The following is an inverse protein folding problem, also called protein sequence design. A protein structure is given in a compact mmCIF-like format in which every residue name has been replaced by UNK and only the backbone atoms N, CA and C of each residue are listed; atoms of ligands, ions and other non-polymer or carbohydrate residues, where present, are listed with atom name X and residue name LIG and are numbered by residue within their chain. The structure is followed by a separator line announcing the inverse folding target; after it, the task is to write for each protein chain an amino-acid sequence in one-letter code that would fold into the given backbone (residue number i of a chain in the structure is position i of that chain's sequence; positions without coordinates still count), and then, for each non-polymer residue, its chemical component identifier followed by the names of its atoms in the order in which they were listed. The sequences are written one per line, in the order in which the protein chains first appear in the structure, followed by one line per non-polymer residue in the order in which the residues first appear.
data_IF_374380969770
#
_entry.id   IF_374380969770
#
_cell.length_a   1.000
_cell.length_b   1.000
_cell.length_c   1.000
_cell.angle_alpha   90.00
_cell.angle_beta   90.00
_cell.angle_gamma   90.00
#
_symmetry.space_group_name_H-M   'P 1'
#
loop_
_entity.id
_entity.type
_entity.pdbx_description
1 polymer ?
#
# COMPACT_ATOMS: atom_id res chain seq x y z
N UNK A 1 2.49 33.10 -62.71
CA UNK A 1 2.46 32.85 -61.78
C UNK A 1 1.52 33.75 -61.13
N UNK A 2 0.99 32.91 -60.02
CA UNK A 2 -0.46 33.29 -59.04
C UNK A 2 0.71 34.49 -58.43
N UNK A 3 -0.10 35.48 -57.67
CA UNK A 3 0.53 36.75 -57.32
C UNK A 3 -0.32 36.56 -55.62
N UNK A 4 0.48 36.17 -54.65
CA UNK A 4 0.41 36.49 -53.17
C UNK A 4 0.04 37.46 -53.03
N UNK A 5 -1.44 38.04 -52.22
CA UNK A 5 -1.09 39.34 -51.65
C UNK A 5 -1.01 39.36 -50.09
N UNK A 6 -0.77 40.41 -49.39
CA UNK A 6 -0.18 40.91 -48.45
C UNK A 6 -0.90 41.34 -47.24
N UNK A 7 -1.77 41.10 -46.17
CA UNK A 7 -2.74 41.75 -45.66
C UNK A 7 -1.91 42.39 -44.48
N UNK A 8 -2.12 43.21 -43.89
CA UNK A 8 -2.08 43.75 -41.92
C UNK A 8 -3.29 44.44 -41.78
N UNK A 9 -3.55 43.60 -40.47
CA UNK A 9 -4.98 43.73 -40.09
C UNK A 9 -4.70 43.93 -38.59
N UNK A 10 -5.78 44.61 -37.84
CA UNK A 10 -6.42 44.21 -36.55
C UNK A 10 -6.96 43.48 -36.08
N UNK A 11 -7.52 43.01 -36.91
CA UNK A 11 -8.80 41.36 -36.77
C UNK A 11 -8.78 40.86 -38.07
N UNK A 12 -9.47 39.73 -38.27
CA UNK A 12 -9.56 39.12 -39.58
C UNK A 12 -10.76 39.39 -39.75
N UNK A 13 -10.57 39.60 -41.26
CA UNK A 13 -12.11 40.08 -41.79
C UNK A 13 -13.45 39.29 -42.08
N UNK A 14 -14.43 39.56 -41.84
CA UNK A 14 -15.56 38.57 -42.79
C UNK A 14 -15.37 38.27 -43.67
N UNK A 15 -14.87 38.57 -44.70
CA UNK A 15 -14.58 37.95 -45.56
C UNK A 15 -12.89 38.13 -46.06
N UNK A 16 -12.41 37.26 -46.58
CA UNK A 16 -11.21 36.76 -47.15
C UNK A 16 -10.64 36.77 -48.30
N UNK A 17 -10.02 37.43 -48.95
CA UNK A 17 -9.61 37.39 -50.43
C UNK A 17 -8.74 35.69 -50.36
N UNK A 18 -9.07 34.85 -51.32
CA UNK A 18 -8.29 34.20 -51.95
C UNK A 18 -6.94 34.28 -51.82
N UNK A 19 -6.08 33.31 -51.72
CA UNK A 19 -4.52 33.15 -52.34
C UNK A 19 -3.55 34.18 -51.76
N UNK A 20 -4.17 34.59 -50.26
CA UNK A 20 -3.34 35.53 -49.47
C UNK A 20 -3.23 35.55 -48.21
N UNK A 21 -2.02 36.23 -47.36
CA UNK A 21 -1.70 36.25 -46.25
C UNK A 21 -2.06 37.33 -45.62
N UNK A 22 -2.37 36.75 -44.52
CA UNK A 22 -3.12 37.95 -43.81
C UNK A 22 -1.65 37.86 -41.92
N UNK A 23 -1.16 39.39 -42.06
CA UNK A 23 -1.25 39.32 -40.36
C UNK A 23 -1.82 40.22 -39.70
N UNK A 24 -2.26 39.48 -38.26
CA UNK A 24 -3.59 40.08 -37.55
C UNK A 24 -2.65 40.44 -36.34
N UNK A 25 -2.99 41.69 -35.48
CA UNK A 25 -2.68 42.00 -34.77
C UNK A 25 -3.02 41.26 -33.09
N UNK A 26 -2.57 40.42 -32.40
CA UNK A 26 -3.14 39.98 -31.29
C UNK A 26 -2.04 40.43 -30.02
N UNK A 27 -1.98 41.85 -29.68
CA UNK A 27 -1.52 42.18 -28.61
C UNK A 27 -0.07 42.64 -28.75
N UNK A 28 1.19 41.76 -27.88
CA UNK A 28 1.85 41.75 -28.04
C UNK A 28 2.93 41.33 -29.15
N UNK A 29 1.94 40.70 -29.99
CA UNK A 29 2.51 39.40 -31.08
C UNK A 29 1.38 39.75 -32.23
N UNK A 30 1.98 39.39 -33.74
CA UNK A 30 1.16 39.07 -34.66
C UNK A 30 0.73 37.86 -35.10
N UNK A 31 -0.57 37.23 -35.50
CA UNK A 31 -0.92 36.06 -35.59
C UNK A 31 -0.96 35.86 -37.78
N UNK A 32 -0.45 34.92 -38.22
CA UNK A 32 -0.49 34.45 -39.43
C UNK A 32 -1.58 33.73 -40.03
N UNK A 33 -2.06 33.96 -40.95
CA UNK A 33 -3.15 32.92 -41.85
C UNK A 33 -2.84 33.39 -43.40
N UNK A 34 -2.87 31.83 -44.40
CA UNK A 34 -2.84 31.90 -45.15
C UNK A 34 -4.18 31.34 -45.84
N UNK A 35 -5.00 32.07 -46.36
CA UNK A 35 -6.33 31.37 -47.70
C UNK A 35 -6.02 30.89 -48.54
N UNK A 36 -6.75 29.54 -48.75
CA UNK A 36 -6.83 29.12 -49.91
C UNK A 36 -7.52 29.75 -51.15
N UNK A 37 -7.70 28.53 -52.30
CA UNK A 37 -8.12 29.01 -53.53
C UNK A 37 -9.72 29.54 -53.09
N UNK A 38 -10.95 29.14 -52.30
CA UNK A 38 -12.01 29.14 -51.62
C UNK A 38 -11.90 30.41 -50.66
N UNK A 39 -10.59 31.08 -50.42
CA UNK A 39 -10.78 32.01 -49.63
C UNK A 39 -10.76 31.89 -47.76
N UNK A 40 -10.62 30.23 -47.32
CA UNK A 40 -10.69 30.03 -46.23
C UNK A 40 -9.57 30.47 -45.39
N UNK A 41 -9.44 30.99 -44.50
CA UNK A 41 -8.54 31.05 -43.50
C UNK A 41 -7.93 29.89 -43.02
N UNK A 42 -5.99 29.69 -42.99
CA UNK A 42 -5.75 28.39 -42.60
C UNK A 42 -4.59 29.00 -40.93
N UNK A 43 -4.93 28.46 -40.50
CA UNK A 43 -3.72 29.12 -39.07
C UNK A 43 -2.56 28.84 -39.84
N UNK A 44 -1.14 30.04 -39.62
CA UNK A 44 0.11 29.57 -39.76
C UNK A 44 1.08 29.59 -38.39
N UNK A 45 0.96 29.01 -37.29
CA UNK A 45 1.88 29.30 -36.43
C UNK A 45 0.68 30.24 -35.31
N UNK A 46 -0.08 30.21 -35.25
CA UNK A 46 -0.67 30.65 -34.42
C UNK A 46 -0.78 30.62 -32.89
N UNK A 47 -1.17 31.20 -31.90
CA UNK A 47 -1.32 30.83 -31.07
C UNK A 47 -2.35 29.68 -30.69
N UNK A 48 -3.29 29.49 -30.81
CA UNK A 48 -4.58 28.34 -31.28
C UNK A 48 -4.07 27.31 -31.62
N UNK A 49 -3.02 26.85 -32.48
CA UNK A 49 -2.48 25.98 -33.61
C UNK A 49 -1.47 25.46 -32.50
N UNK A 50 -0.33 26.34 -31.93
CA UNK A 50 0.36 26.23 -30.69
C UNK A 50 -0.27 25.42 -29.48
N UNK A 51 -1.44 26.18 -29.22
CA UNK A 51 -1.87 25.11 -27.78
C UNK A 51 -2.70 24.19 -28.07
N UNK A 52 -2.93 23.63 -29.41
CA UNK A 52 -3.70 22.53 -29.78
C UNK A 52 -2.74 21.61 -29.69
N UNK A 53 -1.41 22.04 -30.11
CA UNK A 53 -0.17 21.08 -30.62
C UNK A 53 0.01 20.55 -29.13
N UNK A 54 0.66 22.05 -28.19
CA UNK A 54 0.79 21.54 -26.93
C UNK A 54 -0.15 20.40 -26.18
N UNK A 55 -1.35 20.70 -26.21
CA UNK A 55 -2.19 19.94 -25.53
C UNK A 55 -2.32 18.46 -25.82
N UNK A 56 -2.35 18.20 -27.27
CA UNK A 56 -1.77 17.32 -27.75
C UNK A 56 -0.60 16.35 -27.32
N UNK A 57 0.18 17.21 -27.39
CA UNK A 57 1.67 16.54 -26.15
C UNK A 57 1.36 16.55 -25.50
N UNK A 58 1.18 17.21 -24.06
CA UNK A 58 0.70 16.86 -23.15
C UNK A 58 -0.07 15.35 -22.75
N UNK A 59 -1.40 15.79 -23.69
CA UNK A 59 -2.60 14.06 -23.78
C UNK A 59 -1.56 12.94 -23.65
N UNK A 60 -0.58 12.77 -24.65
CA UNK A 60 0.60 11.39 -24.42
C UNK A 60 1.28 11.41 -22.95
N UNK A 61 1.53 12.29 -22.62
CA UNK A 61 1.99 12.63 -21.31
C UNK A 61 1.06 12.43 -19.38
N UNK A 62 0.03 12.87 -20.15
CA UNK A 62 -1.36 12.65 -18.63
C UNK A 62 -1.42 11.39 -18.71
N UNK A 63 -1.37 10.88 -19.89
CA UNK A 63 -1.18 8.75 -19.63
C UNK A 63 -0.75 8.25 -19.13
N UNK A 64 0.94 8.66 -19.17
CA UNK A 64 2.02 8.23 -18.76
C UNK A 64 2.64 8.80 -17.30
N UNK A 65 1.48 9.08 -16.50
CA UNK A 65 2.08 9.72 -15.71
C UNK A 65 1.72 8.55 -14.39
N UNK A 66 2.87 8.21 -14.42
CA UNK A 66 3.51 7.16 -13.06
C UNK A 66 2.17 6.76 -11.69
N UNK A 67 0.92 6.19 -12.68
CA UNK A 67 0.09 5.42 -11.73
C UNK A 67 0.47 4.50 -11.50
N UNK A 68 0.49 3.55 -10.49
CA UNK A 68 0.52 1.82 -10.22
C UNK A 68 -0.69 1.40 -10.54
N UNK A 69 -0.46 0.57 -12.13
CA UNK A 69 -2.18 0.23 -12.42
C UNK A 69 -2.06 -1.28 -11.43
N UNK A 70 -3.87 -1.26 -11.40
CA UNK A 70 -4.38 -2.52 -10.72
C UNK A 70 -4.78 -3.36 -11.78
N UNK A 71 -4.38 -4.66 -11.66
CA UNK A 71 -5.21 -5.69 -12.22
C UNK A 71 -4.98 -7.29 -11.70
N UNK A 72 -6.37 -7.58 -12.33
CA UNK A 72 -6.83 -9.01 -11.39
C UNK A 72 -6.12 -10.25 -11.73
N UNK A 73 -4.98 -10.40 -12.67
CA UNK A 73 -4.58 -11.75 -12.31
C UNK A 73 -2.85 -11.48 -12.71
N UNK A 74 -1.94 -12.55 -13.03
CA UNK A 74 -0.56 -12.85 -13.59
C UNK A 74 -0.66 -12.49 -15.16
N UNK A 75 -1.65 -12.87 -15.94
CA UNK A 75 -2.05 -12.84 -17.37
C UNK A 75 -2.30 -11.63 -17.46
N UNK A 76 -3.65 -11.10 -16.84
CA UNK A 76 -3.38 -9.50 -17.11
C UNK A 76 -1.89 -8.51 -17.03
N UNK A 77 -1.29 -8.64 -16.05
CA UNK A 77 -0.16 -8.05 -15.87
C UNK A 77 1.00 -8.34 -17.30
N UNK A 78 0.87 -9.03 -17.81
CA UNK A 78 1.85 -10.08 -18.60
C UNK A 78 0.99 -9.12 -20.39
N UNK A 79 -0.60 -9.28 -19.91
CA UNK A 79 -0.82 -8.63 -21.44
C UNK A 79 -0.92 -7.44 -21.27
N UNK A 80 -1.10 -6.41 -19.85
CA UNK A 80 -0.62 -4.73 -19.75
C UNK A 80 1.13 -4.89 -20.35
N UNK A 81 1.89 -5.27 -19.93
CA UNK A 81 3.04 -5.38 -20.01
C UNK A 81 3.69 -5.17 -21.68
N UNK A 82 2.78 -6.21 -22.41
CA UNK A 82 2.98 -5.77 -24.41
C UNK A 82 2.34 -4.66 -24.75
N UNK A 83 1.41 -3.80 -23.97
CA UNK A 83 1.26 -2.33 -24.18
C UNK A 83 2.15 -1.31 -23.76
N UNK A 84 2.95 -1.27 -22.95
CA UNK A 84 3.74 -0.49 -22.11
C UNK A 84 5.15 0.07 -22.75
N UNK A 85 5.24 1.53 -23.29
CA UNK A 85 6.41 1.70 -23.95
C UNK A 85 7.56 2.07 -22.62
N UNK A 86 7.10 2.17 -21.33
CA UNK A 86 7.54 3.00 -20.27
C UNK A 86 7.66 2.23 -19.29
N UNK A 87 8.58 2.37 -18.26
CA UNK A 87 8.07 1.88 -16.95
C UNK A 87 7.41 1.83 -16.12
N UNK A 88 7.00 0.75 -15.25
CA UNK A 88 5.29 1.11 -14.68
C UNK A 88 5.60 0.53 -13.36
N UNK A 89 4.55 0.61 -12.17
CA UNK A 89 4.52 0.08 -11.03
C UNK A 89 3.22 -0.53 -11.20
N UNK A 90 2.95 -2.24 -11.05
CA UNK A 90 1.81 -2.88 -11.62
C UNK A 90 1.33 -3.68 -9.86
N UNK A 91 0.56 -3.60 -9.90
CA UNK A 91 -0.03 -4.26 -8.40
C UNK A 91 -1.21 -5.66 -9.01
N UNK A 92 -0.94 -6.33 -8.50
CA UNK A 92 -1.77 -7.71 -9.03
C UNK A 92 -2.45 -8.20 -7.97
N UNK A 93 -3.85 -8.48 -8.26
CA UNK A 93 -4.61 -9.19 -7.12
C UNK A 93 -4.62 -10.24 -6.83
N UNK A 94 -4.43 -10.65 -8.18
CA UNK A 94 -4.22 -12.64 -7.47
C UNK A 94 -3.06 -12.61 -8.43
N UNK A 95 -1.56 -12.87 -7.68
CA UNK A 95 -0.74 -13.17 -7.91
C UNK A 95 -0.35 -14.65 -7.83
N UNK A 96 -1.08 -15.34 -7.50
CA UNK A 96 -1.23 -16.91 -7.41
C UNK A 96 -0.86 -17.98 -8.63
N UNK A 97 -0.77 -17.16 -9.57
CA UNK A 97 0.04 -17.95 -10.87
C UNK A 97 1.94 -17.39 -10.92
N UNK A 98 2.33 -16.94 -10.33
CA UNK A 98 3.70 -16.30 -9.79
C UNK A 98 4.16 -17.76 -8.78
N UNK A 99 5.22 -18.89 -8.97
CA UNK A 99 5.42 -19.42 -8.56
C UNK A 99 6.06 -19.19 -7.27
N UNK A 100 6.82 -18.24 -6.77
CA UNK A 100 7.07 -17.83 -5.50
C UNK A 100 5.83 -16.39 -4.36
N UNK A 101 4.91 -16.68 -4.86
CA UNK A 101 3.74 -15.80 -4.62
C UNK A 101 2.53 -17.25 -4.09
N UNK A 102 2.72 -17.87 -2.87
CA UNK A 102 1.41 -18.81 -2.50
C UNK A 102 0.00 -18.66 -2.49
N UNK A 103 -0.23 -17.22 -1.84
CA UNK A 103 -1.98 -16.82 -2.47
C UNK A 103 -1.89 -14.97 -2.12
N UNK A 104 -2.28 -14.54 -2.81
CA UNK A 104 -2.80 -13.18 -2.77
C UNK A 104 -2.40 -11.96 -3.74
N UNK A 105 -2.19 -11.07 -3.63
CA UNK A 105 -1.39 -9.89 -4.28
C UNK A 105 0.14 -9.48 -4.11
N UNK A 106 0.52 -9.20 -5.31
CA UNK A 106 1.95 -9.08 -5.47
C UNK A 106 2.07 -7.40 -6.08
N UNK A 107 2.89 -6.69 -6.28
CA UNK A 107 3.55 -5.30 -6.63
C UNK A 107 4.98 -5.59 -7.31
N UNK A 108 4.67 -5.32 -8.24
CA UNK A 108 5.73 -5.49 -9.66
C UNK A 108 6.44 -4.20 -10.14
N UNK A 109 7.43 -4.30 -10.23
CA UNK A 109 8.04 -2.96 -11.39
C UNK A 109 8.41 -3.39 -12.75
N UNK A 110 8.04 -3.04 -13.66
CA UNK A 110 7.96 -3.39 -14.90
C UNK A 110 9.25 -2.34 -15.48
N UNK A 111 10.48 -2.65 -16.00
CA UNK A 111 11.64 -1.63 -17.12
C UNK A 111 11.62 -2.12 -18.48
N UNK A 112 11.23 -1.21 -19.34
CA UNK A 112 10.75 -0.94 -20.61
C UNK A 112 11.49 -0.94 -21.26
N UNK A 113 13.26 -0.47 -20.40
CA UNK A 113 14.30 -0.96 -21.71
C UNK A 113 14.88 -2.21 -21.08
N UNK A 114 14.54 -3.09 -20.33
CA UNK A 114 15.30 -4.60 -20.38
C UNK A 114 14.72 -5.12 -20.42
N UNK A 115 12.71 -4.99 -20.84
CA UNK A 115 11.91 -6.00 -20.66
C UNK A 115 11.67 -7.12 -20.08
N UNK A 116 12.12 -6.18 -18.15
CA UNK A 116 11.81 -7.12 -17.09
C UNK A 116 10.63 -6.88 -16.25
N UNK A 117 10.47 -7.77 -15.30
CA UNK A 117 9.68 -7.61 -14.29
C UNK A 117 10.00 -7.69 -13.24
N UNK A 118 10.69 -6.59 -11.97
CA UNK A 118 11.12 -7.07 -10.68
C UNK A 118 9.53 -7.40 -9.72
N UNK A 119 9.57 -8.44 -9.09
CA UNK A 119 8.75 -8.49 -8.02
C UNK A 119 9.21 -7.20 -6.69
N UNK A 120 8.35 -6.72 -6.16
CA UNK A 120 8.78 -5.82 -5.26
C UNK A 120 8.45 -6.40 -3.68
N UNK A 121 6.86 -6.30 -4.06
CA UNK A 121 6.39 -6.73 -2.35
C UNK A 121 5.53 -7.80 -2.66
N UNK A 122 5.08 -8.88 -1.92
CA UNK A 122 3.88 -9.51 -1.96
C UNK A 122 3.07 -9.09 -0.63
N UNK A 123 2.16 -9.69 -0.87
CA UNK A 123 1.10 -9.28 -0.15
C UNK A 123 -0.16 -10.87 -0.06
N UNK A 124 0.47 -11.14 0.88
CA UNK A 124 -0.24 -12.66 1.15
C UNK A 124 -1.17 -12.02 2.29
N UNK A 125 -2.71 -12.30 2.42
CA UNK A 125 -3.53 -12.03 3.99
C UNK A 125 -2.54 -12.55 5.00
N UNK A 126 -2.50 -11.81 5.93
CA UNK A 126 -1.72 -12.53 7.08
C UNK A 126 -2.48 -13.25 7.58
N UNK A 127 -2.23 -14.41 7.78
CA UNK A 127 -2.89 -15.38 8.54
C UNK A 127 -1.79 -16.04 9.51
N UNK A 128 -2.42 -15.22 10.84
CA UNK A 128 -0.66 -15.57 11.58
C UNK A 128 -1.19 -16.48 12.51
N UNK A 129 -0.46 -17.80 12.27
CA UNK A 129 -0.56 -19.21 12.57
C UNK A 129 0.50 -18.86 13.54
N UNK A 130 0.46 -18.79 14.88
CA UNK A 130 1.45 -18.78 15.62
C UNK A 130 2.02 -20.35 16.58
N UNK A 131 2.98 -20.86 16.03
CA UNK A 131 2.83 -22.42 17.18
C UNK A 131 4.20 -22.00 18.20
N UNK A 132 3.70 -22.31 19.66
CA UNK A 132 4.25 -21.91 20.59
C UNK A 132 6.00 -22.74 20.45
N UNK A 133 5.77 -23.84 19.61
CA UNK A 133 7.38 -24.40 19.96
C UNK A 133 8.32 -23.23 18.88
N UNK A 134 7.43 -22.50 18.11
CA UNK A 134 8.14 -21.20 17.22
C UNK A 134 8.90 -20.44 17.62
N UNK A 135 8.05 -19.98 19.20
CA UNK A 135 8.39 -18.61 19.59
C UNK A 135 10.03 -18.95 20.55
N UNK A 136 10.49 -17.66 20.09
CA UNK A 136 12.26 -17.46 20.93
C UNK A 136 12.05 -16.87 22.39
N UNK A 137 12.43 -17.36 23.65
CA UNK A 137 12.62 -17.18 24.18
C UNK A 137 11.09 -17.46 25.33
N UNK A 138 10.33 -18.19 24.70
CA UNK A 138 9.46 -18.55 25.06
C UNK A 138 9.33 -19.63 26.06
N UNK A 139 8.32 -19.72 27.37
CA UNK A 139 8.98 -20.62 28.67
C UNK A 139 9.05 -22.47 28.20
N UNK A 140 9.60 -23.03 28.38
CA UNK A 140 9.98 -24.42 27.99
C UNK A 140 9.42 -25.43 28.82
N UNK A 141 8.20 -25.10 29.87
CA UNK A 141 7.28 -25.19 30.37
C UNK A 141 6.25 -26.94 29.83
N UNK A 142 6.02 -27.88 30.01
CA UNK A 142 5.01 -28.55 29.64
C UNK A 142 3.77 -28.24 29.89
N UNK A 143 2.74 -29.07 29.34
CA UNK A 143 1.63 -28.67 29.83
C UNK A 143 1.45 -29.31 31.68
N UNK A 144 2.35 -30.78 31.68
CA UNK A 144 2.54 -31.01 32.75
C UNK A 144 2.80 -30.82 33.84
N UNK A 145 4.01 -29.66 33.64
CA UNK A 145 4.89 -28.81 34.58
C UNK A 145 4.18 -27.60 35.27
N UNK A 146 3.28 -27.28 34.10
CA UNK A 146 2.64 -26.01 34.62
C UNK A 146 1.26 -26.67 35.80
N UNK A 147 0.63 -27.82 35.53
CA UNK A 147 -0.30 -28.76 36.26
C UNK A 147 0.47 -28.80 37.56
N UNK A 148 1.46 -29.71 37.74
CA UNK A 148 2.59 -30.17 38.58
C UNK A 148 2.66 -28.84 39.25
N UNK A 149 2.87 -27.57 38.67
CA UNK A 149 3.62 -26.05 39.64
C UNK A 149 2.02 -25.95 40.18
N UNK A 150 1.02 -26.00 39.45
CA UNK A 150 -0.57 -25.40 39.74
C UNK A 150 -0.92 -26.81 41.31
N UNK A 151 -0.85 -27.50 41.07
CA UNK A 151 -0.91 -28.36 42.36
C UNK A 151 -0.04 -28.73 43.67
N UNK A 152 1.44 -28.52 43.47
CA UNK A 152 2.10 -27.49 44.36
C UNK A 152 1.95 -26.30 44.82
N UNK A 153 0.97 -25.59 44.04
CA UNK A 153 0.96 -23.93 45.08
C UNK A 153 0.09 -24.47 46.27
N UNK A 154 -0.45 -25.23 46.54
CA UNK A 154 -1.36 -26.20 48.07
C UNK A 154 -0.78 -27.13 48.62
N UNK A 155 0.48 -27.29 48.31
CA UNK A 155 0.76 -29.07 48.83
C UNK A 155 1.81 -28.51 50.24
N UNK A 156 1.66 -29.08 51.22
CA UNK A 156 2.39 -28.64 52.38
C UNK A 156 2.57 -30.22 52.75
N UNK A 157 4.12 -30.03 52.82
CA UNK A 157 4.38 -31.74 53.57
C UNK A 157 4.25 -31.72 55.00
N UNK A 158 3.66 -30.81 55.81
CA UNK A 158 3.66 -30.85 57.29
C UNK A 158 1.65 -30.94 57.25
N UNK A 159 1.11 -30.59 55.82
CA UNK A 159 -0.08 -30.71 56.11
C UNK A 159 -1.36 -31.25 57.35
N UNK A 160 -0.57 -32.13 57.56
CA UNK A 160 -1.47 -33.01 58.37
C UNK A 160 -0.93 -32.16 60.20
N UNK A 161 -0.24 -31.33 59.78
CA UNK A 161 0.44 -31.08 61.34
C UNK A 161 -0.25 -29.88 61.66
N UNK A 162 -0.42 -29.16 60.45
CA UNK A 162 -0.99 -27.93 60.62
C UNK A 162 -2.78 -27.80 60.72
N UNK A 163 -2.86 -28.82 60.27
CA UNK A 163 -4.24 -29.53 60.21
C UNK A 163 -4.92 -29.59 61.46
N UNK A 164 -4.28 -29.87 62.39
CA UNK A 164 -4.23 -30.25 63.98
C UNK A 164 -4.00 -28.37 64.73
N UNK A 165 -3.35 -27.58 64.06
CA UNK A 165 -3.64 -25.95 64.40
C UNK A 165 -4.82 -25.60 64.67
N UNK A 166 -5.78 -25.63 65.67
CA UNK A 166 -6.68 -24.41 65.56
C UNK A 166 -7.27 -23.50 66.79
N UNK A 167 -8.15 -22.73 66.83
CA UNK A 167 -8.36 -22.22 67.96
C UNK A 167 -9.93 -21.76 68.67
N UNK A 168 -9.76 -21.88 69.62
CA UNK A 168 -11.07 -21.50 70.18
C UNK A 168 -11.50 -20.61 71.30
N UNK A 169 -12.52 -20.30 72.11
CA UNK A 169 -12.80 -18.36 72.66
C UNK A 169 -11.63 -18.70 73.84
N UNK A 170 -11.07 -19.21 74.54
CA UNK A 170 -9.71 -19.39 75.28
C UNK A 170 -8.40 -19.15 74.22
N UNK A 171 -8.29 -19.58 73.19
CA UNK A 171 -7.11 -19.32 72.27
C UNK A 171 -6.71 -20.62 71.67
N UNK A 172 -5.17 -20.55 71.47
CA UNK A 172 -4.87 -21.20 70.17
C UNK A 172 -4.86 -22.81 70.80
N UNK A 173 -4.99 -24.14 70.12
CA UNK A 173 -5.40 -25.08 70.42
C UNK A 173 -4.72 -25.90 69.30
N UNK A 174 -4.38 -27.30 69.93
CA UNK A 174 -3.47 -28.21 68.83
C UNK A 174 -4.15 -29.56 69.43
N UNK A 175 -4.69 -30.25 68.20
CA UNK A 175 -5.52 -31.38 68.12
C UNK A 175 -7.11 -31.23 68.94
N UNK A 176 -7.31 -30.07 69.25
CA UNK A 176 -8.83 -29.14 70.13
C UNK A 176 -8.08 -29.51 71.16
N UNK A 177 -6.77 -29.22 71.93
CA UNK A 177 -6.91 -28.79 73.15
C UNK A 177 -6.18 -27.93 73.58
N UNK A 178 -6.60 -27.08 74.25
CA UNK A 178 -5.49 -25.44 74.86
C UNK A 178 -4.34 -25.68 75.33
N UNK A 179 -3.57 -25.39 74.05
CA UNK A 179 -1.87 -25.33 74.60
C UNK A 179 -1.25 -24.74 75.69
N UNK A 180 -1.09 -25.55 76.87
CA UNK A 180 -0.22 -25.01 77.57
C UNK A 180 0.93 -25.03 78.04
N UNK A 181 1.26 -24.35 79.09
CA UNK A 181 3.11 -24.50 79.40
C UNK A 181 3.26 -25.17 79.76
N UNK A 182 4.61 -26.16 79.27
CA UNK A 182 5.18 -27.29 79.79
C UNK A 182 5.69 -27.42 81.23
N UNK A 183 5.00 -26.39 82.08
CA UNK A 183 5.57 -26.35 83.76
C UNK A 183 4.29 -26.46 84.23
N UNK A 184 3.23 -25.93 84.00
CA UNK A 184 1.66 -26.16 84.53
C UNK A 184 2.10 -27.29 85.32
N UNK A 185 2.53 -28.49 85.00
CA UNK A 185 2.51 -29.61 85.82
C UNK A 185 3.62 -29.96 86.87
N UNK A 186 4.56 -29.23 86.63
CA UNK A 186 5.65 -29.28 87.68
C UNK A 186 5.20 -28.15 88.56
N UNK A 187 5.11 -28.78 89.78
CA UNK A 187 4.52 -28.19 90.94
C UNK A 187 5.32 -28.03 91.83
N UNK A 188 6.70 -26.76 91.89
CA UNK A 188 7.53 -26.10 92.22
C UNK A 188 7.22 -26.11 93.98
#
# INVERSE_FOLDING_TARGET
MAQVKFFKVTSLPGSLEPDSFYYVENGSYAESYLTNAAGVARAVGNSAMINALIAAALAGWEGASNSVEIVDDIAARDALIDTLEVNAMILVVDASADPTVDAGSALYAYDATADQTYKIAEYESMDVVLSWASLVDGPSSTPAQIDSAVGQAHSHSNKATLDLIGADAEGMTYAGQGVTTRWANNNW
#
